data_IF_301331489126
#
_entry.id   IF_301331489126
#
_cell.length_a   1.000
_cell.length_b   1.000
_cell.length_c   1.000
_cell.angle_alpha   90.00
_cell.angle_beta   90.00
_cell.angle_gamma   90.00
#
_symmetry.space_group_name_H-M   'P 1'
#
loop_
_entity.id
_entity.type
_entity.pdbx_description
1 polymer ?
#
# COMPACT_ATOMS: atom_id res chain seq x y z
N UNK A 1 31.63 32.16 -13.15
CA UNK A 1 31.36 31.30 -11.68
C UNK A 1 30.13 30.65 -11.00
N UNK A 2 29.12 31.17 -11.81
CA UNK A 2 27.46 30.67 -11.84
C UNK A 2 27.34 28.87 -12.56
N UNK A 3 28.16 28.92 -13.96
CA UNK A 3 28.26 27.31 -14.20
C UNK A 3 28.76 26.18 -13.27
N UNK A 4 30.11 26.67 -12.70
CA UNK A 4 30.82 25.82 -11.81
C UNK A 4 29.79 25.86 -10.46
N UNK A 5 29.20 26.40 -9.98
CA UNK A 5 28.43 26.35 -8.68
C UNK A 5 27.22 25.58 -8.79
N UNK A 6 26.57 25.56 -10.41
CA UNK A 6 25.35 24.39 -10.84
C UNK A 6 25.85 23.19 -10.58
N UNK A 7 27.37 22.74 -11.41
CA UNK A 7 27.70 21.93 -11.29
C UNK A 7 27.74 21.18 -10.28
N UNK A 8 28.62 22.01 -8.89
CA UNK A 8 29.01 21.32 -7.80
C UNK A 8 27.47 20.82 -6.88
N UNK A 9 26.82 21.84 -7.16
CA UNK A 9 25.34 21.28 -6.53
C UNK A 9 24.57 20.64 -6.85
N UNK A 10 25.11 20.17 -8.28
CA UNK A 10 24.12 18.88 -9.11
C UNK A 10 24.72 17.39 -8.76
N UNK A 11 26.70 17.88 -8.10
CA UNK A 11 27.09 16.32 -7.64
C UNK A 11 26.92 16.16 -5.89
N UNK A 12 26.55 17.53 -5.64
CA UNK A 12 26.59 17.09 -4.19
C UNK A 12 25.21 16.20 -3.78
N UNK A 13 24.03 16.86 -4.47
CA UNK A 13 22.78 16.01 -4.62
C UNK A 13 22.60 14.62 -4.85
N UNK A 14 23.68 14.38 -6.11
CA UNK A 14 23.62 13.56 -6.46
C UNK A 14 24.84 12.20 -5.29
N UNK A 15 25.82 12.87 -4.95
CA UNK A 15 26.35 12.00 -3.79
C UNK A 15 25.71 11.97 -2.42
N UNK A 16 24.92 12.17 -2.38
CA UNK A 16 23.71 12.63 -0.75
C UNK A 16 22.41 11.50 -1.22
N UNK A 17 22.29 10.96 -2.43
CA UNK A 17 21.27 9.95 -2.74
C UNK A 17 21.88 8.49 -2.59
N UNK A 18 23.59 8.34 -2.02
CA UNK A 18 24.02 7.11 -2.27
C UNK A 18 23.79 6.43 -0.53
N UNK A 19 23.32 5.41 0.00
CA UNK A 19 22.75 4.45 0.72
C UNK A 19 21.98 4.58 1.81
N UNK A 20 21.00 5.16 1.81
CA UNK A 20 20.25 4.18 2.76
C UNK A 20 20.11 2.70 2.37
N UNK A 21 21.69 1.86 3.01
CA UNK A 21 21.90 0.70 3.14
C UNK A 21 20.77 0.15 4.28
N UNK A 22 19.61 -0.79 3.99
CA UNK A 22 18.30 -0.97 4.75
C UNK A 22 19.19 -1.94 6.01
N UNK A 23 19.43 -1.47 7.44
CA UNK A 23 20.11 -2.89 8.16
C UNK A 23 19.14 -3.83 8.40
N UNK A 24 20.17 -5.14 7.92
CA UNK A 24 19.91 -6.42 8.42
C UNK A 24 18.42 -6.71 8.82
N UNK A 25 17.43 -7.00 7.73
CA UNK A 25 16.57 -7.67 7.81
C UNK A 25 17.10 -9.02 6.64
N UNK A 26 16.39 -10.08 7.13
CA UNK A 26 16.84 -11.36 5.77
C UNK A 26 16.11 -11.14 4.63
N UNK A 27 16.96 -11.42 3.84
CA UNK A 27 15.75 -11.53 2.45
C UNK A 27 14.73 -11.97 2.42
N UNK A 28 13.74 -10.73 2.13
CA UNK A 28 12.02 -11.34 1.90
C UNK A 28 12.09 -11.23 0.09
N UNK A 29 10.89 -12.43 0.16
CA UNK A 29 10.84 -12.61 -1.17
C UNK A 29 9.02 -11.96 -1.48
N UNK A 30 9.13 -10.92 -2.66
CA UNK A 30 7.59 -10.07 -2.91
C UNK A 30 7.46 -10.49 -4.33
N UNK A 31 6.42 -11.13 -4.43
CA UNK A 31 5.92 -10.77 -5.77
C UNK A 31 5.47 -9.92 -6.19
N UNK A 32 6.06 -9.73 -7.53
CA UNK A 32 6.06 -8.07 -8.21
C UNK A 32 4.67 -8.30 -8.78
N UNK A 33 3.58 -8.11 -8.84
CA UNK A 33 2.17 -8.14 -9.01
C UNK A 33 1.65 -6.69 -9.74
N UNK A 34 1.09 -6.83 -11.33
CA UNK A 34 0.93 -5.72 -12.03
C UNK A 34 -0.91 -5.33 -11.51
N UNK A 35 -0.87 -4.27 -10.66
CA UNK A 35 -1.87 -3.55 -10.18
C UNK A 35 -2.42 -2.22 -11.32
N UNK A 36 -3.74 -2.83 -11.00
CA UNK A 36 -4.81 -1.87 -12.15
C UNK A 36 -4.52 -0.25 -11.95
N UNK A 37 -4.11 0.00 -10.44
CA UNK A 37 -4.06 1.29 -9.91
C UNK A 37 -2.33 1.81 -9.98
N UNK A 38 -1.97 1.10 -10.20
CA UNK A 38 -0.37 1.40 -10.38
C UNK A 38 0.25 2.46 -11.47
N UNK A 39 1.06 2.97 -11.49
CA UNK A 39 1.61 4.23 -12.43
C UNK A 39 0.79 5.06 -12.30
N UNK A 40 1.03 6.59 -13.28
CA UNK A 40 1.16 7.63 -13.20
C UNK A 40 -0.33 7.76 -13.64
N UNK A 41 -1.37 7.07 -14.65
CA UNK A 41 -2.54 6.75 -15.15
C UNK A 41 -3.07 5.80 -14.88
N UNK A 42 -2.64 4.75 -14.18
CA UNK A 42 -3.45 3.77 -12.89
C UNK A 42 -4.48 4.27 -12.07
N UNK A 43 -5.84 3.12 -12.14
CA UNK A 43 -7.02 3.28 -11.95
C UNK A 43 -7.20 2.05 -10.98
N UNK A 44 -7.84 1.69 -10.23
CA UNK A 44 -8.77 1.13 -9.29
C UNK A 44 -9.68 0.58 -10.02
N UNK A 45 -9.54 -0.80 -10.41
CA UNK A 45 -10.98 -1.56 -10.85
C UNK A 45 -12.01 -1.63 -9.55
N UNK A 46 -13.20 -1.22 -10.15
CA UNK A 46 -14.41 -0.81 -9.43
C UNK A 46 -14.35 -2.47 -8.85
N UNK A 47 -14.89 -3.93 -9.63
CA UNK A 47 -15.39 -5.07 -9.58
C UNK A 47 -14.21 -5.62 -8.45
N UNK A 48 -12.44 -5.48 -8.88
CA UNK A 48 -11.74 -5.86 -7.92
C UNK A 48 -11.75 -5.28 -6.53
N UNK A 49 -12.12 -4.01 -6.50
CA UNK A 49 -12.03 -3.72 -5.69
C UNK A 49 -13.71 -4.21 -4.21
N UNK A 50 -14.41 -4.55 -5.18
CA UNK A 50 -15.53 -4.76 -4.75
C UNK A 50 -15.70 -6.68 -4.39
N UNK A 51 -14.69 -7.15 -4.81
CA UNK A 51 -14.03 -9.07 -4.42
C UNK A 51 -13.29 -8.41 -2.92
N UNK A 52 -12.45 -7.62 -3.35
CA UNK A 52 -11.48 -7.65 -2.44
C UNK A 52 -12.08 -6.86 -0.74
N UNK A 53 -13.14 -6.30 -1.05
CA UNK A 53 -14.21 -5.86 0.10
C UNK A 53 -14.97 -7.26 0.49
N UNK A 54 -15.44 -7.71 -0.16
CA UNK A 54 -15.99 -9.43 0.49
C UNK A 54 -14.93 -10.23 1.05
N UNK A 55 -13.43 -10.45 0.00
CA UNK A 55 -12.60 -11.06 1.03
C UNK A 55 -11.92 -10.53 1.98
N UNK A 56 -12.48 -9.26 2.51
CA UNK A 56 -11.90 -8.49 4.08
C UNK A 56 -12.87 -8.37 4.90
N UNK A 57 -14.37 -8.70 4.01
CA UNK A 57 -15.60 -8.88 5.31
C UNK A 57 -15.38 -10.64 5.67
N UNK A 58 -15.15 -11.13 4.69
CA UNK A 58 -15.96 -12.91 5.31
C UNK A 58 -14.56 -13.12 6.08
N UNK A 59 -13.27 -12.88 5.57
CA UNK A 59 -11.98 -13.69 6.55
C UNK A 59 -11.54 -12.69 7.07
N UNK A 60 -10.91 -11.45 6.72
CA UNK A 60 -9.99 -10.78 7.40
C UNK A 60 -10.69 -9.82 8.49
N UNK A 61 -11.80 -9.23 8.40
CA UNK A 61 -12.73 -9.09 9.39
C UNK A 61 -12.84 -9.47 10.67
N UNK A 62 -12.98 -10.51 10.91
CA UNK A 62 -12.65 -11.26 12.32
C UNK A 62 -11.95 -11.20 13.34
N UNK A 63 -10.21 -10.41 12.87
CA UNK A 63 -9.38 -10.64 12.90
C UNK A 63 -8.88 -9.06 13.00
N UNK A 64 -8.91 -8.30 12.07
CA UNK A 64 -8.09 -7.09 11.88
C UNK A 64 -9.65 -5.88 11.34
N UNK A 65 -9.25 -4.76 11.81
CA UNK A 65 -9.74 -3.51 11.45
C UNK A 65 -9.77 -2.41 10.57
N UNK A 66 -10.56 -1.94 10.53
CA UNK A 66 -9.98 -0.36 9.08
C UNK A 66 -10.66 0.78 9.97
N UNK A 67 -10.39 1.05 10.94
CA UNK A 67 -11.04 1.71 11.63
C UNK A 67 -10.77 3.38 11.75
N UNK A 68 -9.80 3.70 10.46
CA UNK A 68 -9.69 4.96 10.02
C UNK A 68 -10.45 4.91 8.74
N UNK A 69 -11.31 4.52 7.79
CA UNK A 69 -11.89 4.47 6.83
C UNK A 69 -12.96 4.41 6.96
N UNK A 70 -14.11 5.28 6.87
CA UNK A 70 -16.08 5.72 6.97
C UNK A 70 -16.22 4.45 6.03
N UNK A 71 -17.35 4.29 6.29
CA UNK A 71 -18.17 3.16 5.43
C UNK A 71 -18.77 3.60 4.51
N UNK A 72 -18.84 5.43 4.70
CA UNK A 72 -19.44 5.95 3.41
C UNK A 72 -18.73 6.07 2.27
N UNK A 73 -17.42 6.14 2.23
CA UNK A 73 -16.50 6.02 1.50
C UNK A 73 -16.69 4.35 0.61
N UNK A 74 -17.45 3.77 0.67
CA UNK A 74 -17.59 2.34 -0.15
C UNK A 74 -18.48 3.29 -1.32
N UNK A 75 -19.10 4.20 -1.10
CA UNK A 75 -19.72 4.33 -2.31
C UNK A 75 -19.42 5.74 -3.38
N UNK A 76 -18.25 6.16 -2.93
CA UNK A 76 -17.28 7.30 -3.45
C UNK A 76 -16.85 6.64 -4.88
N UNK A 77 -16.83 7.58 -5.90
CA UNK A 77 -16.39 7.44 -6.92
C UNK A 77 -14.64 7.02 -7.09
N UNK A 78 -13.91 6.00 -7.93
CA UNK A 78 -12.90 5.84 -7.98
C UNK A 78 -12.56 4.64 -6.90
N UNK A 79 -13.50 4.22 -5.98
CA UNK A 79 -13.58 3.25 -4.94
C UNK A 79 -14.51 2.24 -5.54
N UNK A 80 -15.22 1.42 -4.42
CA UNK A 80 -16.18 0.09 -4.97
C UNK A 80 -17.35 0.37 -5.36
N UNK A 81 -18.03 1.84 -5.44
CA UNK A 81 -19.12 2.67 -5.91
C UNK A 81 -20.16 1.67 -5.55
N UNK A 82 -20.52 1.23 -4.56
CA UNK A 82 -21.63 0.39 -4.21
C UNK A 82 -22.97 1.62 -4.26
N UNK A 83 -23.89 0.77 -4.65
CA UNK A 83 -24.91 1.81 -4.06
C UNK A 83 -25.11 1.94 -2.68
N UNK A 84 -25.91 3.46 -2.75
CA UNK A 84 -25.90 4.03 -1.07
C UNK A 84 -27.03 3.49 -0.15
N UNK A 85 -28.04 2.58 -0.58
CA UNK A 85 -28.88 1.73 0.22
C UNK A 85 -28.01 0.47 0.57
N UNK A 86 -26.95 -0.05 -0.47
CA UNK A 86 -26.28 -1.41 0.06
C UNK A 86 -25.05 -0.85 0.70
N UNK A 87 -24.51 0.42 0.84
CA UNK A 87 -23.49 0.86 1.66
C UNK A 87 -24.08 1.11 3.60
N UNK A 88 -25.56 1.55 3.34
CA UNK A 88 -26.45 1.38 4.55
C UNK A 88 -26.55 0.50 5.17
N UNK A 89 -27.12 -1.06 4.53
CA UNK A 89 -27.03 -1.96 4.93
C UNK A 89 -26.07 -2.74 5.27
N UNK A 90 -24.94 -2.29 4.48
CA UNK A 90 -23.30 -2.87 4.94
C UNK A 90 -23.25 -2.13 6.56
N UNK A 91 -23.31 -1.28 6.80
CA UNK A 91 -23.19 -0.35 7.82
C UNK A 91 -24.27 -1.05 8.85
N UNK A 92 -25.03 -1.62 8.72
CA UNK A 92 -26.48 -1.68 9.49
C UNK A 92 -25.43 -3.09 10.44
N UNK A 93 -24.51 -3.81 9.52
CA UNK A 93 -24.17 -5.29 10.48
C UNK A 93 -23.31 -5.14 11.28
N UNK A 94 -22.67 -3.57 12.13
CA UNK A 94 -21.60 -3.45 13.24
C UNK A 94 -22.58 -2.86 14.39
N UNK A 95 -22.22 -3.18 15.45
CA UNK A 95 -22.49 -2.30 16.25
C UNK A 95 -21.78 -1.55 16.65
N UNK A 96 -22.44 0.21 16.99
CA UNK A 96 -21.21 1.17 17.48
C UNK A 96 -22.12 1.68 18.49
N UNK A 97 -21.01 1.66 19.41
CA UNK A 97 -21.24 2.93 20.63
C UNK A 97 -21.51 3.61 20.51
N UNK A 98 -22.55 4.63 20.81
CA UNK A 98 -22.71 6.01 21.12
C UNK A 98 -22.15 6.89 21.85
N UNK A 99 -21.21 7.48 20.85
CA UNK A 99 -20.50 8.62 21.93
C UNK A 99 -21.15 9.65 22.88
N UNK A 100 -22.31 9.91 22.52
CA UNK A 100 -23.13 10.69 23.30
C UNK A 100 -24.23 10.40 24.47
N UNK A 101 -24.35 9.13 23.81
CA UNK A 101 -25.51 8.35 24.82
C UNK A 101 -24.74 7.07 25.85
N UNK A 102 -23.56 6.71 25.10
CA UNK A 102 -22.98 5.63 25.44
C UNK A 102 -23.60 4.06 25.26
N UNK A 103 -24.50 4.20 24.65
CA UNK A 103 -25.66 3.12 24.30
C UNK A 103 -25.19 2.59 22.68
N UNK A 104 -25.53 0.65 22.69
CA UNK A 104 -25.26 0.65 21.09
C UNK A 104 -26.12 0.57 20.20
N UNK A 105 -25.76 0.96 19.10
CA UNK A 105 -26.54 1.20 18.05
C UNK A 105 -26.78 0.00 16.67
N UNK A 106 -27.14 0.18 16.03
CA UNK A 106 -26.57 -0.18 14.60
C UNK A 106 -25.83 1.15 14.26
N UNK A 107 -25.01 0.53 12.91
CA UNK A 107 -24.23 1.49 12.77
C UNK A 107 -24.61 2.15 11.36
N UNK A 108 -23.68 3.40 10.93
CA UNK A 108 -24.44 4.48 9.68
C UNK A 108 -23.39 4.40 8.90
N UNK A 109 -24.05 4.87 7.44
CA UNK A 109 -22.63 4.74 6.69
C UNK A 109 -21.55 6.07 7.01
N UNK A 110 -22.00 7.03 8.16
CA UNK A 110 -21.04 8.25 8.39
C UNK A 110 -19.78 7.30 9.78
N UNK A 111 -20.01 6.42 10.39
CA UNK A 111 -19.20 5.85 10.93
C UNK A 111 -18.23 5.20 10.54
N UNK A 112 -17.01 4.68 11.03
CA UNK A 112 -16.16 3.76 10.45
C UNK A 112 -16.35 2.63 10.38
N UNK A 113 -15.17 1.38 9.53
CA UNK A 113 -15.01 0.48 10.10
C UNK A 113 -14.68 -0.10 11.13
N UNK A 114 -15.17 -1.31 12.45
CA UNK A 114 -14.73 -1.39 13.28
C UNK A 114 -13.17 -1.73 13.64
N UNK A 115 -12.14 -1.31 14.68
CA UNK A 115 -11.20 -1.30 15.08
C UNK A 115 -11.48 -3.33 15.00
N UNK A 116 -9.42 -3.43 15.16
CA UNK A 116 -9.12 -4.98 15.57
C UNK A 116 -9.76 -5.39 16.55
N UNK A 117 -10.52 -6.61 15.78
CA UNK A 117 -10.95 -7.70 17.28
C UNK A 117 -10.05 -8.21 17.98
N UNK A 118 -9.44 -8.77 17.06
CA UNK A 118 -7.81 -9.79 18.29
C UNK A 118 -6.70 -8.63 18.69
N UNK A 119 -6.77 -8.97 20.23
CA UNK A 119 -5.30 -8.56 20.34
C UNK A 119 -4.07 -8.65 19.39
N UNK A 120 -3.05 -8.20 19.00
CA UNK A 120 -1.44 -8.39 18.42
C UNK A 120 -2.04 -7.93 16.70
N UNK A 121 -3.33 -8.23 16.35
CA UNK A 121 -3.98 -7.98 15.13
C UNK A 121 -3.91 -6.42 14.70
N UNK A 122 -3.24 -6.22 14.24
CA UNK A 122 -2.75 -4.97 13.20
C UNK A 122 -4.08 -4.78 12.74
N UNK A 123 -4.86 -3.30 12.49
CA UNK A 123 -5.22 -2.34 11.64
C UNK A 123 -4.70 -2.19 10.24
N UNK A 124 -5.85 -2.58 9.71
CA UNK A 124 -5.34 -2.46 8.01
C UNK A 124 -5.70 -1.15 7.33
N UNK A 125 -5.87 -0.55 7.80
CA UNK A 125 -6.85 0.90 7.14
C UNK A 125 -5.42 1.50 6.42
N UNK A 126 -4.26 1.52 6.49
CA UNK A 126 -3.03 2.33 6.08
C UNK A 126 -1.77 1.04 5.98
N UNK A 127 -1.98 -0.16 5.86
CA UNK A 127 -1.35 -0.93 5.84
C UNK A 127 -0.04 -1.23 4.83
N UNK A 128 -0.90 -1.34 3.66
CA UNK A 128 -0.26 -0.60 2.04
C UNK A 128 0.59 0.25 1.88
N UNK A 129 0.00 1.45 2.91
CA UNK A 129 1.05 2.53 2.98
C UNK A 129 2.05 2.98 4.00
N UNK A 130 2.06 1.56 4.96
CA UNK A 130 3.29 1.80 6.14
C UNK A 130 3.89 0.47 5.45
N UNK A 131 4.05 -0.16 4.42
CA UNK A 131 4.97 -1.26 3.72
C UNK A 131 5.46 -1.18 2.93
N UNK A 132 6.68 -1.25 2.53
CA UNK A 132 6.99 -0.88 0.96
C UNK A 132 7.62 -2.46 1.14
N UNK A 133 7.00 -2.85 -0.51
CA UNK A 133 7.03 -4.12 -1.23
C UNK A 133 8.70 -4.22 -1.41
N UNK A 134 8.85 -3.46 -2.23
CA UNK A 134 10.35 -3.04 -2.86
C UNK A 134 11.16 -2.29 -1.97
N UNK A 135 12.77 -2.37 -2.05
CA UNK A 135 13.90 -1.81 -2.07
C UNK A 135 15.07 -1.36 -2.08
N UNK A 136 15.55 -0.33 -2.50
CA UNK A 136 16.63 0.23 -3.40
C UNK A 136 16.10 0.93 -4.42
N UNK A 137 16.91 0.71 -6.02
CA UNK A 137 16.24 1.70 -6.85
C UNK A 137 14.24 1.60 -7.24
N UNK A 138 14.10 0.15 -7.04
CA UNK A 138 12.79 0.08 -7.28
C UNK A 138 12.36 0.34 -6.05
N UNK A 139 10.95 0.99 -6.09
CA UNK A 139 10.75 1.66 -4.98
C UNK A 139 11.08 3.08 -4.73
N UNK A 140 11.56 3.67 -4.81
CA UNK A 140 12.22 5.09 -4.40
C UNK A 140 12.39 5.92 -6.09
N UNK A 141 12.23 7.44 -5.38
CA UNK A 141 12.25 8.55 -6.65
C UNK A 141 11.58 7.94 -8.05
N UNK A 142 12.43 8.07 -8.86
CA UNK A 142 11.59 7.97 -10.05
C UNK A 142 10.86 6.69 -10.74
N UNK A 143 11.29 5.40 -9.85
CA UNK A 143 10.63 4.17 -10.09
C UNK A 143 9.45 3.79 -9.31
N UNK A 144 9.35 4.83 -8.17
CA UNK A 144 8.44 4.63 -7.31
C UNK A 144 6.86 5.40 -7.74
N UNK A 145 7.21 6.29 -9.07
CA UNK A 145 6.25 7.23 -9.80
C UNK A 145 5.60 6.14 -10.84
N UNK A 146 6.63 5.18 -11.35
CA UNK A 146 6.02 4.60 -12.36
C UNK A 146 5.40 2.49 -11.52
N UNK A 147 5.87 2.30 -10.37
CA UNK A 147 5.88 0.73 -10.31
C UNK A 147 5.58 1.20 -8.67
N UNK A 148 5.04 2.27 -8.20
CA UNK A 148 4.60 2.19 -6.62
C UNK A 148 5.52 2.20 -5.72
N UNK A 149 5.06 1.39 -4.56
CA UNK A 149 5.98 1.31 -3.49
C UNK A 149 6.03 0.02 -3.04
N UNK A 150 5.62 -0.97 -3.71
CA UNK A 150 4.77 -2.33 -3.48
C UNK A 150 4.65 -2.65 -2.21
N UNK A 151 3.66 -1.95 -1.96
CA UNK A 151 2.70 -2.07 -0.39
C UNK A 151 1.20 -2.61 -0.70
N UNK A 152 0.77 -2.99 -1.69
CA UNK A 152 0.01 -3.91 -2.37
C UNK A 152 0.60 -5.16 -2.45
N UNK A 153 1.64 -5.19 -3.09
CA UNK A 153 2.29 -6.73 -3.21
C UNK A 153 3.15 -7.09 -2.37
N UNK A 154 3.34 -6.19 -1.25
CA UNK A 154 3.94 -6.96 0.03
C UNK A 154 2.37 -7.60 0.46
N UNK A 155 1.33 -6.64 0.71
CA UNK A 155 0.22 -7.56 1.19
C UNK A 155 -0.52 -8.78 0.45
N UNK A 156 0.11 -8.91 -0.92
CA UNK A 156 -0.69 -10.05 -2.00
C UNK A 156 0.78 -11.19 -1.11
N UNK A 157 1.85 -10.53 -1.48
CA UNK A 157 2.85 -12.03 -1.09
C UNK A 157 3.05 -12.12 0.36
N UNK A 158 2.64 -11.20 1.18
CA UNK A 158 2.38 -12.19 2.83
C UNK A 158 1.34 -13.00 2.96
N UNK A 159 -0.06 -12.77 1.63
CA UNK A 159 -0.81 -13.82 1.46
C UNK A 159 -0.92 -15.07 0.97
N UNK A 160 0.13 -14.67 -0.05
CA UNK A 160 0.52 -16.55 -0.63
C UNK A 160 1.75 -17.25 -0.78
N UNK A 161 2.53 -16.31 0.44
CA UNK A 161 4.14 -17.28 0.55
C UNK A 161 4.17 -17.63 1.77
N UNK A 162 2.88 -18.21 2.39
CA UNK A 162 3.02 -19.66 3.44
C UNK A 162 3.65 -20.44 2.85
N UNK A 163 4.58 -20.94 3.70
CA UNK A 163 5.72 -22.15 3.12
C UNK A 163 6.24 -23.45 4.46
N UNK A 164 6.54 -24.70 4.16
CA UNK A 164 6.43 -24.94 4.82
C UNK A 164 8.16 -25.00 6.11
N UNK A 165 7.83 -25.41 7.42
CA UNK A 165 9.13 -25.02 8.03
C UNK A 165 10.72 -25.47 7.09
N UNK A 166 11.89 -23.95 7.32
CA UNK A 166 12.76 -24.87 6.25
C UNK A 166 13.96 -25.67 7.30
N UNK A 167 14.57 -26.03 6.48
CA UNK A 167 15.17 -27.37 6.86
C UNK A 167 16.49 -26.94 8.11
N UNK A 168 16.72 -25.45 8.43
CA UNK A 168 17.38 -25.39 9.49
C UNK A 168 16.69 -25.16 10.71
N UNK A 169 15.19 -25.05 10.47
CA UNK A 169 14.22 -25.30 11.95
C UNK A 169 13.17 -26.36 11.46
N UNK A 170 12.98 -27.42 11.27
CA UNK A 170 11.94 -28.41 10.81
C UNK A 170 10.67 -28.62 11.98
N UNK A 171 11.18 -27.95 13.38
CA UNK A 171 9.81 -28.05 13.82
C UNK A 171 9.24 -26.79 14.38
N UNK A 172 9.84 -25.70 13.46
CA UNK A 172 9.26 -24.18 13.63
C UNK A 172 9.59 -23.58 14.98
N UNK A 173 8.39 -22.83 14.67
CA UNK A 173 7.89 -22.01 16.45
C UNK A 173 6.82 -22.14 16.84
N UNK A 174 6.66 -22.61 17.44
CA UNK A 174 5.33 -23.11 18.47
C UNK A 174 3.90 -21.59 18.59
N UNK A 175 2.89 -22.22 17.56
CA UNK A 175 2.09 -20.63 17.53
C UNK A 175 2.31 -19.69 16.51
N UNK A 176 3.42 -19.87 15.97
CA UNK A 176 4.21 -19.19 14.10
C UNK A 176 3.99 -20.04 13.59
N UNK A 177 3.71 -19.51 12.10
CA UNK A 177 3.85 -19.94 11.03
C UNK A 177 5.05 -19.44 9.76
N UNK A 178 5.65 -20.01 9.35
CA UNK A 178 6.68 -19.70 8.04
C UNK A 178 6.26 -18.92 7.06
N UNK A 179 7.22 -17.45 6.39
CA UNK A 179 6.12 -16.72 5.51
C UNK A 179 7.81 -16.34 4.92
N UNK A 180 7.75 -16.35 3.75
CA UNK A 180 9.01 -15.93 3.22
C UNK A 180 8.85 -14.48 2.56
N UNK A 181 8.01 -13.73 2.64
CA UNK A 181 7.96 -12.19 2.32
C UNK A 181 7.92 -11.15 4.14
N UNK A 182 7.31 -12.11 5.43
CA UNK A 182 7.43 -11.58 6.34
C UNK A 182 9.07 -11.56 7.20
N UNK A 183 9.68 -10.26 7.41
CA UNK A 183 10.83 -9.89 7.67
C UNK A 183 10.76 -9.66 9.21
N UNK A 184 10.04 -9.27 10.01
CA UNK A 184 9.64 -8.58 10.91
C UNK A 184 9.23 -9.86 12.06
N UNK A 185 9.37 -11.07 12.18
CA UNK A 185 9.00 -12.17 12.99
C UNK A 185 10.18 -12.64 13.62
N UNK A 186 10.15 -13.58 14.44
CA UNK A 186 11.04 -14.23 15.38
C UNK A 186 12.18 -15.37 14.10
N UNK A 187 13.44 -15.53 14.01
CA UNK A 187 14.04 -16.36 13.28
C UNK A 187 14.78 -16.95 14.72
N UNK A 188 14.90 -18.55 14.65
CA UNK A 188 15.32 -19.48 15.27
C UNK A 188 16.89 -18.96 14.75
N UNK A 189 17.68 -19.18 16.01
CA UNK A 189 19.81 -19.39 15.44
C UNK A 189 20.11 -20.02 14.99
N UNK A 190 19.60 -21.09 14.83
CA UNK A 190 19.84 -22.21 13.95
C UNK A 190 19.93 -22.07 12.53
N UNK A 191 19.18 -20.88 12.14
CA UNK A 191 19.03 -19.97 11.08
C UNK A 191 19.38 -18.86 10.20
N UNK A 192 20.56 -18.14 11.66
CA UNK A 192 21.32 -17.40 11.55
C UNK A 192 22.49 -17.92 11.45
N UNK A 193 23.59 -16.95 10.42
CA UNK A 193 25.06 -17.44 10.38
C UNK A 193 26.08 -16.98 11.79
N UNK A 194 26.98 -17.05 11.78
CA UNK A 194 28.11 -16.64 12.98
C UNK A 194 28.33 -14.99 13.60
N UNK A 195 27.41 -14.43 12.52
CA UNK A 195 27.49 -12.46 12.38
C UNK A 195 26.03 -12.40 12.78
N UNK A 196 25.26 -13.68 13.48
CA UNK A 196 23.28 -13.03 13.62
C UNK A 196 22.78 -13.21 12.25
N UNK A 197 22.78 -13.31 10.92
CA UNK A 197 22.27 -12.85 10.11
C UNK A 197 21.28 -13.76 9.36
N UNK A 198 19.85 -13.48 9.11
CA UNK A 198 19.29 -14.37 8.66
C UNK A 198 19.69 -15.69 7.28
N UNK A 199 19.68 -16.47 7.67
CA UNK A 199 20.44 -17.48 6.09
C UNK A 199 18.97 -17.67 5.18
N UNK A 200 18.03 -17.76 5.68
CA UNK A 200 16.44 -18.33 5.01
C UNK A 200 15.95 -16.67 4.76
N UNK A 201 14.99 -17.01 3.31
CA UNK A 201 14.24 -15.32 3.35
C UNK A 201 13.13 -15.50 4.49
N UNK A 202 12.20 -14.47 4.51
CA UNK A 202 11.61 -14.17 5.50
C UNK A 202 11.83 -14.35 7.57
N UNK A 203 10.37 -14.63 7.68
CA UNK A 203 10.39 -15.29 9.34
C UNK A 203 9.45 -15.81 9.74
N UNK A 204 8.99 -15.81 11.67
CA UNK A 204 7.77 -16.66 11.54
C UNK A 204 6.93 -15.65 11.67
N UNK A 205 5.56 -15.46 11.56
CA UNK A 205 4.49 -14.55 11.61
C UNK A 205 3.55 -15.23 12.96
N UNK A 206 2.65 -14.72 13.30
CA UNK A 206 1.67 -15.12 14.11
C UNK A 206 0.55 -15.37 13.47
N UNK A 207 -0.20 -14.87 12.51
CA UNK A 207 -0.98 -15.12 11.94
C UNK A 207 -1.27 -16.70 10.74
N UNK A 208 -2.12 -17.40 11.26
CA UNK A 208 -1.79 -18.72 10.00
C UNK A 208 -2.12 -18.26 8.87
N UNK A 209 -2.05 -19.02 8.10
CA UNK A 209 -2.37 -18.61 6.25
C UNK A 209 -3.90 -18.44 6.09
N UNK A 210 -4.52 -17.37 6.02
CA UNK A 210 -5.96 -17.37 6.13
C UNK A 210 -6.76 -17.14 4.62
N UNK A 211 -6.43 -18.01 3.72
CA UNK A 211 -6.73 -18.12 2.44
C UNK A 211 -6.83 -19.68 1.97
N UNK A 212 -7.73 -20.26 1.75
CA UNK A 212 -7.80 -21.33 0.85
C UNK A 212 -8.26 -21.25 -0.43
N UNK A 213 -8.38 -22.10 -1.59
CA UNK A 213 -9.32 -22.28 -2.50
C UNK A 213 -10.77 -22.29 -2.54
N UNK A 214 -11.46 -21.30 -3.06
CA UNK A 214 -13.04 -21.42 -3.00
C UNK A 214 -13.36 -21.24 -1.68
N UNK A 215 -12.99 -19.98 -0.96
CA UNK A 215 -12.78 -20.07 0.67
C UNK A 215 -14.12 -18.77 0.23
N UNK A 216 -14.40 -17.95 -0.36
CA UNK A 216 -15.09 -17.31 -0.85
C UNK A 216 -15.78 -17.57 -2.26
N UNK A 217 -17.01 -17.03 -2.73
CA UNK A 217 -18.14 -17.31 -3.67
C UNK A 217 -18.26 -15.79 -4.40
N UNK A 218 -17.36 -16.07 -5.39
CA UNK A 218 -18.11 -14.18 -6.10
C UNK A 218 -19.34 -14.40 -7.29
N UNK A 219 -19.84 -13.35 -6.73
CA UNK A 219 -20.75 -13.13 -7.66
C UNK A 219 -20.89 -13.00 -9.08
N UNK A 220 -19.60 -12.53 -9.48
CA UNK A 220 -19.19 -12.51 -11.33
C UNK A 220 -18.76 -13.64 -11.90
N UNK A 221 -18.74 -14.86 -10.83
CA UNK A 221 -18.04 -16.09 -11.36
C UNK A 221 -16.93 -16.19 -10.98
N UNK A 222 -15.53 -15.55 -11.10
CA UNK A 222 -14.37 -15.30 -10.82
C UNK A 222 -13.97 -16.09 -10.19
N UNK A 223 -13.40 -17.26 -10.28
CA UNK A 223 -12.12 -18.11 -9.69
C UNK A 223 -11.67 -17.82 -8.50
N UNK A 224 -12.34 -18.29 -7.05
CA UNK A 224 -12.16 -17.62 -5.95
C UNK A 224 -10.62 -18.73 -5.44
N UNK A 225 -9.45 -18.43 -6.38
CA UNK A 225 -8.40 -19.20 -5.90
C UNK A 225 -7.47 -18.43 -5.11
N UNK A 226 -6.54 -18.67 -4.02
CA UNK A 226 -5.57 -17.88 -3.14
C UNK A 226 -5.21 -16.66 -4.03
N UNK A 227 -4.63 -17.22 -4.94
CA UNK A 227 -3.73 -15.97 -5.65
C UNK A 227 -4.64 -14.54 -6.29
N UNK A 228 -6.20 -14.92 -6.57
CA UNK A 228 -7.13 -14.11 -7.00
C UNK A 228 -7.66 -13.54 -5.66
N UNK A 229 -7.47 -14.02 -4.26
CA UNK A 229 -8.10 -13.59 -3.43
C UNK A 229 -7.05 -12.45 -2.68
N UNK A 230 -5.95 -12.79 -2.70
CA UNK A 230 -5.00 -12.26 -2.00
C UNK A 230 -4.79 -10.80 -3.21
N UNK A 231 -4.81 -11.18 -4.29
CA UNK A 231 -4.93 -9.79 -5.40
C UNK A 231 -5.65 -9.09 -5.07
N UNK A 232 -7.33 -9.02 -5.19
CA UNK A 232 -8.43 -8.65 -4.91
C UNK A 232 -8.41 -7.65 -3.39
N UNK A 233 -8.09 -7.98 -2.39
CA UNK A 233 -8.12 -8.17 -1.24
C UNK A 233 -6.73 -6.95 -1.19
N UNK A 234 -5.74 -7.14 -1.68
CA UNK A 234 -4.48 -6.20 -1.31
C UNK A 234 -5.03 -4.93 -2.04
N UNK A 235 -5.59 -4.90 -3.26
CA UNK A 235 -6.10 -3.76 -4.10
C UNK A 235 -6.76 -3.41 -3.30
N UNK A 236 -7.96 -3.85 -2.53
CA UNK A 236 -9.05 -3.01 -1.66
C UNK A 236 -8.13 -2.28 -0.55
N UNK A 237 -7.17 -3.23 0.26
CA UNK A 237 -6.83 -2.51 1.01
C UNK A 237 -5.81 -1.57 0.54
N UNK A 238 -5.25 -1.26 -0.34
CA UNK A 238 -4.81 -0.39 -1.31
C UNK A 238 -5.52 1.22 -1.27
N UNK A 239 -6.51 1.06 -1.94
CA UNK A 239 -7.58 1.87 -2.02
C UNK A 239 -8.00 2.35 -0.73
N UNK A 240 -8.34 1.23 0.58
CA UNK A 240 -8.41 1.76 1.98
C UNK A 240 -7.73 2.42 2.70
N UNK A 241 -6.43 2.58 2.43
CA UNK A 241 -5.16 3.69 2.48
C UNK A 241 -5.22 4.94 2.09
N UNK A 242 -5.57 4.78 0.43
CA UNK A 242 -5.53 6.25 -0.09
C UNK A 242 -6.67 6.28 -1.16
N UNK A 243 -8.02 6.35 -0.34
CA UNK A 243 -9.35 6.52 -0.82
C UNK A 243 -9.15 7.58 -2.15
N UNK A 244 -8.59 8.62 -2.57
CA UNK A 244 -8.35 9.82 -3.09
C UNK A 244 -6.99 9.98 -3.93
N UNK A 245 -6.43 8.98 -4.29
CA UNK A 245 -5.39 8.30 -4.90
C UNK A 245 -5.86 8.88 -6.56
N UNK A 246 -6.88 8.67 -6.48
CA UNK A 246 -7.32 8.83 -8.40
C UNK A 246 -7.14 10.57 -8.85
N UNK A 247 -8.23 10.90 -7.48
CA UNK A 247 -8.33 12.84 -7.21
C UNK A 247 -6.87 13.08 -7.17
N UNK A 248 -5.96 12.72 -6.48
CA UNK A 248 -4.69 13.24 -6.13
C UNK A 248 -3.81 13.47 -7.04
N UNK A 249 -3.92 12.80 -8.28
CA UNK A 249 -3.31 12.08 -9.53
C UNK A 249 -3.60 12.78 -10.59
N UNK A 250 -5.22 13.48 -10.45
CA UNK A 250 -5.60 14.20 -11.98
C UNK A 250 -5.65 15.73 -11.29
N UNK A 251 -5.56 15.80 -9.82
CA UNK A 251 -4.79 17.22 -9.73
C UNK A 251 -3.80 17.18 -9.81
N UNK A 252 -2.65 16.61 -9.34
CA UNK A 252 -1.44 16.90 -9.71
C UNK A 252 -0.86 16.81 -11.44
N UNK A 253 -1.21 16.02 -11.70
CA UNK A 253 -1.32 16.43 -13.63
C UNK A 253 -1.63 17.24 -14.27
N UNK A 254 -2.80 17.67 -13.80
CA UNK A 254 -3.22 18.98 -14.21
C UNK A 254 -2.16 20.56 -13.51
N UNK A 255 -1.95 20.22 -12.41
CA UNK A 255 -1.15 21.01 -12.06
C UNK A 255 -0.31 21.60 -12.44
N UNK A 256 1.03 20.17 -12.81
CA UNK A 256 2.13 20.13 -13.76
C UNK A 256 1.88 20.54 -15.05
N UNK A 257 0.83 20.16 -15.34
CA UNK A 257 0.75 21.15 -16.81
C UNK A 257 0.55 22.83 -16.99
N UNK A 258 0.07 23.19 -15.78
CA UNK A 258 -0.44 24.67 -15.53
C UNK A 258 1.03 25.09 -14.99
N UNK A 259 1.29 24.77 -14.18
CA UNK A 259 3.05 25.38 -13.43
C UNK A 259 3.62 25.56 -14.77
N UNK A 260 3.93 24.30 -15.59
CA UNK A 260 5.22 24.50 -16.50
C UNK A 260 4.68 25.89 -17.81
N UNK A 261 3.35 25.58 -17.97
CA UNK A 261 3.24 26.56 -18.94
C UNK A 261 3.12 28.32 -18.35
N UNK A 262 3.04 27.94 -16.89
CA UNK A 262 3.15 29.20 -16.39
C UNK A 262 4.57 29.72 -15.74
N UNK A 263 5.54 28.89 -15.76
CA UNK A 263 6.86 29.42 -15.67
C UNK A 263 7.56 29.72 -16.75
N UNK A 264 7.22 29.00 -17.98
CA UNK A 264 7.34 29.19 -19.28
C UNK A 264 6.82 30.71 -19.41
N UNK A 265 5.66 31.56 -19.49
CA UNK A 265 5.13 32.44 -19.22
C UNK A 265 6.34 33.24 -19.26
N UNK A 266 6.29 33.25 -17.33
CA UNK A 266 7.19 34.25 -16.65
C UNK A 266 8.51 33.97 -17.48
N UNK A 267 9.27 32.79 -17.37
CA UNK A 267 10.58 33.09 -17.90
C UNK A 267 10.60 33.96 -19.27
N UNK A 268 9.72 33.57 -20.32
CA UNK A 268 10.00 34.72 -21.79
C UNK A 268 9.41 36.19 -21.08
N UNK A 269 8.70 36.23 -20.09
CA UNK A 269 8.52 38.11 -19.85
C UNK A 269 9.87 38.19 -18.93
N UNK A 270 10.17 37.71 -18.38
CA UNK A 270 11.70 38.18 -17.58
C UNK A 270 12.57 38.49 -18.40
N UNK A 271 13.13 37.36 -19.64
CA UNK A 271 13.84 37.50 -20.54
C UNK A 271 13.27 38.68 -21.55
N UNK A 272 12.19 38.80 -22.02
CA UNK A 272 11.89 40.14 -22.45
C UNK A 272 12.13 41.60 -21.90
N UNK A 273 11.85 41.40 -21.08
CA UNK A 273 12.14 42.72 -19.41
C UNK A 273 13.43 43.30 -19.60
N UNK A 274 14.75 42.28 -19.49
CA UNK A 274 15.80 42.15 -19.03
C UNK A 274 16.34 42.48 -20.53
N UNK A 275 16.23 42.31 -21.70
CA UNK A 275 16.77 41.80 -23.03
C UNK A 275 17.36 43.44 -23.33
N UNK A 276 16.39 44.75 -22.50
CA UNK A 276 16.97 45.66 -23.10
C UNK A 276 18.68 46.39 -22.28
N UNK A 277 18.37 45.62 -21.35
CA UNK A 277 19.38 46.27 -20.31
C UNK A 277 20.84 45.53 -20.59
N UNK A 278 20.50 43.59 -20.97
CA UNK A 278 21.41 42.95 -21.34
C UNK A 278 22.22 42.89 -22.59
N UNK A 279 21.53 43.55 -23.76
CA UNK A 279 22.17 44.08 -24.98
C UNK A 279 23.25 45.87 -25.09
N UNK A 280 23.21 46.14 -23.98
CA UNK A 280 23.86 47.35 -23.78
C UNK A 280 24.90 47.14 -22.89
N UNK A 281 25.65 45.90 -23.01
CA UNK A 281 27.22 45.70 -22.61
C UNK A 281 27.69 45.57 -23.89
N UNK A 282 28.12 46.64 -24.77
CA UNK A 282 29.24 46.42 -25.85
C UNK A 282 30.34 46.90 -25.03
#
# INVERSE_FOLDING_TARGET
MIRKIALSAALAVAATSGAALAAGGGKREITDVAFAHEGPFGKFDQFQLQRGLQVYTEVCSACHGLKYVPIRTLADEGGPQLPEDQVRAYAEQFTVTDAETGEDRAGVPTDHFPASAMEGAPDLSLMTKARAGFSGPYGTGMSQLFNGMGGAEYMYSLLTHYEENPECAPDGIDGFYYNTSFDKGAIPETCKDEHGVSTIPGSWIAMPEPLADDLVTYADGTPATVSQMAEDVSSFLMWAAEPKLMDRREAGFKAVIFLTILASLLYLTNKRIWAGVKGKKA
#
